data_IF_264803130735
#
_entry.id   IF_264803130735
#
_cell.length_a   1.000
_cell.length_b   1.000
_cell.length_c   1.000
_cell.angle_alpha   90.00
_cell.angle_beta   90.00
_cell.angle_gamma   90.00
#
_symmetry.space_group_name_H-M   'P 1'
#
loop_
_entity.id
_entity.type
_entity.pdbx_description
1 polymer ?
#
# COMPACT_ATOMS: atom_id res chain seq x y z
N UNK A 1 -10.06 1.63 -9.77
CA UNK A 1 -10.27 -0.04 -10.23
C UNK A 1 -9.27 -0.73 -9.77
N UNK A 2 -9.92 -2.15 -9.36
CA UNK A 2 -9.08 -2.99 -8.98
C UNK A 2 -8.19 -4.09 -9.62
N UNK A 3 -7.12 -3.94 -8.87
CA UNK A 3 -6.05 -5.11 -9.48
C UNK A 3 -6.16 -6.26 -9.27
N UNK A 4 -5.47 -7.71 -9.90
CA UNK A 4 -6.02 -8.93 -10.05
C UNK A 4 -5.59 -9.81 -8.94
N UNK A 5 -6.25 -10.23 -7.47
CA UNK A 5 -5.83 -10.68 -6.50
C UNK A 5 -5.85 -9.32 -5.30
N UNK A 6 -6.70 -8.45 -5.78
CA UNK A 6 -6.63 -7.48 -4.86
C UNK A 6 -7.30 -8.02 -3.09
N UNK A 7 -8.35 -8.77 -3.36
CA UNK A 7 -9.40 -9.02 -2.02
C UNK A 7 -8.46 -10.17 -1.19
N UNK A 8 -7.35 -11.24 -1.52
CA UNK A 8 -7.35 -12.17 -0.92
C UNK A 8 -6.22 -12.08 0.32
N UNK A 9 -5.11 -11.05 0.13
CA UNK A 9 -4.41 -10.73 1.25
C UNK A 9 -4.96 -9.82 1.85
N UNK A 10 -6.16 -9.20 1.89
CA UNK A 10 -6.58 -8.72 2.82
C UNK A 10 -7.71 -9.01 3.65
N UNK A 11 -8.07 -9.87 2.99
CA UNK A 11 -9.19 -10.77 3.87
C UNK A 11 -8.09 -12.05 4.90
N UNK A 12 -7.13 -12.60 4.11
CA UNK A 12 -6.24 -13.50 4.36
C UNK A 12 -5.51 -12.67 6.11
N UNK A 13 -5.09 -11.73 5.68
CA UNK A 13 -4.74 -10.78 7.19
C UNK A 13 -5.95 -10.45 8.29
N UNK A 14 -6.51 -10.13 7.34
CA UNK A 14 -8.23 -10.26 8.87
C UNK A 14 -8.32 -11.27 9.25
N UNK A 15 -8.28 -12.11 8.70
CA UNK A 15 -8.40 -14.09 9.24
C UNK A 15 -7.34 -13.87 10.27
N UNK A 16 -6.01 -14.00 9.66
CA UNK A 16 -5.31 -14.28 10.64
C UNK A 16 -5.11 -13.66 12.27
N UNK A 17 -5.55 -12.09 11.73
CA UNK A 17 -5.70 -11.16 13.04
C UNK A 17 -6.83 -10.23 12.74
N UNK A 18 -7.97 -10.86 13.50
CA UNK A 18 -9.33 -9.71 13.32
C UNK A 18 -9.20 -8.33 14.45
N UNK A 19 -8.11 -7.75 14.55
CA UNK A 19 -8.06 -6.48 15.49
C UNK A 19 -7.18 -5.63 14.18
N UNK A 20 -6.59 -6.33 13.27
CA UNK A 20 -5.80 -5.79 11.89
C UNK A 20 -6.92 -4.99 10.95
N UNK A 21 -6.72 -3.96 10.90
CA UNK A 21 -6.74 -2.75 9.81
C UNK A 21 -6.02 -2.80 8.71
N UNK A 22 -6.52 -3.11 7.73
CA UNK A 22 -5.77 -3.22 6.42
C UNK A 22 -6.07 -2.62 5.29
N UNK A 23 -5.17 -2.25 4.62
CA UNK A 23 -5.18 -1.02 3.60
C UNK A 23 -4.41 -1.24 2.06
N UNK A 24 -5.14 -1.40 0.97
CA UNK A 24 -4.29 -2.00 -0.08
C UNK A 24 -2.89 -1.09 -1.03
N UNK A 25 -2.54 -1.41 -1.49
CA UNK A 25 -1.55 -0.15 -2.03
C UNK A 25 -2.18 0.64 -3.07
N UNK A 26 -2.12 1.61 -3.08
CA UNK A 26 -3.67 2.82 -3.79
C UNK A 26 -2.50 2.81 -5.15
N UNK A 27 -2.92 2.29 -5.97
CA UNK A 27 -2.04 3.51 -7.45
C UNK A 27 -2.99 4.18 -7.75
N UNK A 28 -2.29 5.32 -8.56
CA UNK A 28 -2.71 6.41 -9.61
C UNK A 28 -3.28 6.30 -10.71
N UNK A 29 -4.91 6.37 -10.89
CA UNK A 29 -5.23 6.45 -12.42
C UNK A 29 -5.15 7.78 -13.11
N UNK A 30 -4.43 8.12 -13.97
CA UNK A 30 -4.81 9.44 -14.47
C UNK A 30 -5.65 10.28 -14.40
N UNK A 31 -6.09 11.34 -13.94
CA UNK A 31 -7.24 11.90 -14.67
C UNK A 31 -7.74 12.68 -15.93
N UNK A 32 -6.49 12.69 -16.60
CA UNK A 32 -6.89 13.32 -18.11
C UNK A 32 -6.92 11.79 -19.11
N UNK A 33 -5.88 11.06 -18.90
CA UNK A 33 -6.13 9.79 -19.82
C UNK A 33 -6.89 8.53 -19.36
N UNK A 34 -7.20 9.05 -17.88
CA UNK A 34 -7.40 7.11 -17.38
C UNK A 34 -6.49 6.49 -17.29
N UNK A 35 -4.73 6.37 -17.43
CA UNK A 35 -4.50 5.38 -17.11
C UNK A 35 -3.34 4.68 -16.11
N UNK A 36 -4.14 3.82 -16.51
CA UNK A 36 -4.18 2.43 -14.92
C UNK A 36 -2.31 2.49 -14.50
N UNK A 37 -1.73 3.26 -13.59
CA UNK A 37 -0.10 3.12 -13.03
C UNK A 37 -0.39 1.38 -12.62
N UNK A 38 -0.14 0.81 -13.25
CA UNK A 38 0.30 -0.82 -12.87
C UNK A 38 1.47 -1.15 -11.69
N UNK A 39 1.24 -1.56 -10.39
CA UNK A 39 2.17 -2.06 -9.78
C UNK A 39 3.58 -2.42 -10.21
N UNK A 40 4.75 -1.80 -10.23
CA UNK A 40 6.07 -2.73 -10.63
C UNK A 40 6.31 -3.89 -9.67
N UNK A 41 6.48 -5.08 -10.92
CA UNK A 41 7.26 -6.44 -10.49
C UNK A 41 8.30 -6.37 -9.15
N UNK A 42 9.36 -5.08 -9.63
CA UNK A 42 10.51 -4.97 -8.86
C UNK A 42 10.41 -3.92 -7.44
N UNK A 43 9.18 -3.98 -6.86
CA UNK A 43 9.10 -3.58 -5.26
C UNK A 43 9.65 -2.08 -5.91
N UNK A 44 8.62 -1.51 -6.39
CA UNK A 44 8.93 0.07 -6.10
C UNK A 44 8.48 0.65 -5.09
N UNK A 45 9.41 1.69 -4.41
CA UNK A 45 9.02 2.74 -3.06
C UNK A 45 7.80 2.57 -2.55
N UNK A 46 6.90 1.57 -1.67
CA UNK A 46 5.74 1.59 -1.21
C UNK A 46 6.29 3.11 0.01
N UNK A 47 5.15 3.36 -0.11
CA UNK A 47 4.99 4.51 0.93
C UNK A 47 4.35 3.94 2.23
N UNK A 48 4.50 4.50 2.73
CA UNK A 48 3.07 4.23 4.55
C UNK A 48 2.42 5.59 4.75
N UNK A 49 1.66 5.83 5.51
CA UNK A 49 0.82 7.41 5.43
C UNK A 49 1.30 8.14 6.68
N UNK A 50 1.63 9.67 6.68
CA UNK A 50 1.46 9.95 7.55
C UNK A 50 0.76 11.24 8.01
N UNK A 51 0.92 12.08 9.06
CA UNK A 51 0.19 13.09 9.10
C UNK A 51 1.26 14.60 9.40
N UNK A 52 0.95 15.70 9.14
CA UNK A 52 1.71 16.77 9.13
C UNK A 52 1.02 17.54 10.54
N UNK A 53 1.83 18.59 11.27
CA UNK A 53 1.05 19.51 12.35
C UNK A 53 0.04 20.48 11.91
N UNK A 54 -0.59 20.18 10.51
CA UNK A 54 -1.80 20.78 10.11
C UNK A 54 -2.85 19.61 10.21
N UNK A 55 -2.82 18.54 10.68
CA UNK A 55 -3.37 17.60 10.32
C UNK A 55 -3.88 16.66 8.98
N UNK A 56 -2.54 17.45 8.06
CA UNK A 56 -3.23 17.02 6.48
C UNK A 56 -2.50 15.22 6.36
N UNK A 57 -2.85 14.50 5.34
CA UNK A 57 -2.27 13.61 5.39
C UNK A 57 -1.41 13.47 4.25
N UNK A 58 -0.31 12.73 4.40
CA UNK A 58 1.10 12.67 3.28
C UNK A 58 1.26 11.08 3.37
N UNK A 59 2.19 10.75 2.30
CA UNK A 59 2.75 10.17 1.86
C UNK A 59 4.17 9.88 2.32
N UNK A 60 4.87 8.65 3.41
CA UNK A 60 6.55 8.83 3.48
C UNK A 60 7.28 7.87 2.77
N UNK A 61 8.52 7.53 2.78
CA UNK A 61 9.24 6.54 2.23
C UNK A 61 8.92 5.78 3.55
N UNK A 62 9.18 4.20 3.35
CA UNK A 62 9.04 2.99 4.65
C UNK A 62 10.76 3.73 5.24
N UNK A 63 10.72 3.40 6.55
CA UNK A 63 11.67 3.30 7.40
C UNK A 63 12.80 2.52 7.19
N UNK A 64 14.48 2.27 7.26
CA UNK A 64 14.77 1.03 7.11
C UNK A 64 15.01 0.00 8.17
N UNK A 65 14.21 0.29 9.52
CA UNK A 65 14.04 -1.13 10.53
C UNK A 65 12.67 -1.52 9.67
N UNK A 66 11.68 -1.44 8.93
CA UNK A 66 10.62 -1.69 8.32
C UNK A 66 11.15 -2.27 6.95
N UNK A 67 11.87 -1.92 6.05
CA UNK A 67 12.43 -2.89 5.05
C UNK A 67 13.22 -3.68 5.75
N UNK A 68 14.04 -4.16 6.73
CA UNK A 68 14.43 -5.18 6.94
C UNK A 68 13.21 -5.83 7.71
N UNK A 69 12.28 -5.69 8.43
CA UNK A 69 11.23 -6.86 8.65
C UNK A 69 10.10 -6.86 7.60
N UNK A 70 10.19 -6.93 6.96
CA UNK A 70 9.71 -7.22 5.82
C UNK A 70 10.41 -7.87 5.05
N UNK A 71 9.66 -10.04 5.21
CA UNK A 71 10.59 -10.68 4.74
C UNK A 71 10.60 -11.18 3.02
N UNK A 72 9.07 -10.88 3.21
CA UNK A 72 8.28 -11.13 1.84
C UNK A 72 6.74 -9.54 1.65
N UNK A 73 7.36 -9.72 0.02
CA UNK A 73 6.25 -8.58 -0.08
C UNK A 73 4.81 -8.98 -0.26
N UNK A 74 4.37 -9.95 0.11
CA UNK A 74 3.19 -10.47 0.47
C UNK A 74 2.49 -9.70 2.21
#
# INVERSE_FOLDING_TARGET
ECFHGWLEPLLARIAENSTAVVSPDITTIDLNTFEFMKPSPYGQHHNRGNFDWGLSFGWETLPDHEKRRRKDET
#
